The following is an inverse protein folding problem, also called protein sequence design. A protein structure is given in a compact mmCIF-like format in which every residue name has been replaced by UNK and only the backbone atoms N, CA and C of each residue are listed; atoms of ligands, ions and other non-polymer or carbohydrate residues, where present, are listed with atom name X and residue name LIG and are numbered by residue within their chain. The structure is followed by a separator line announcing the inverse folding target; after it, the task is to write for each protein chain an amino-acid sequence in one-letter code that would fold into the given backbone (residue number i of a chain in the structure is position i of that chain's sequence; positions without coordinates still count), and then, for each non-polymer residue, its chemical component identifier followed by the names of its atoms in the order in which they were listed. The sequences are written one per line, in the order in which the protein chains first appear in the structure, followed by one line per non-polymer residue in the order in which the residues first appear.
data_IF_791320189821
#
_entry.id   IF_791320189821
#
_cell.length_a   1.000
_cell.length_b   1.000
_cell.length_c   1.000
_cell.angle_alpha   90.00
_cell.angle_beta   90.00
_cell.angle_gamma   90.00
#
_symmetry.space_group_name_H-M   'P 1'
#
loop_
_entity.id
_entity.type
_entity.pdbx_description
1 polymer ?
#
# COMPACT_ATOMS: atom_id res chain seq x y z
N UNK A 1 18.65 13.56 31.53
CA UNK A 1 17.31 13.33 30.89
C UNK A 1 17.43 11.80 30.25
N UNK A 2 16.57 11.34 30.05
CA UNK A 2 17.02 9.71 29.29
C UNK A 2 16.91 10.02 27.86
N UNK A 3 17.70 9.29 27.02
CA UNK A 3 18.69 9.68 25.56
C UNK A 3 17.97 8.77 24.90
N UNK A 4 17.48 9.06 23.65
CA UNK A 4 17.20 7.98 22.68
C UNK A 4 17.97 7.39 21.77
N UNK A 5 18.11 6.62 21.15
CA UNK A 5 18.82 5.88 19.87
C UNK A 5 18.51 7.39 19.19
N UNK A 6 20.19 7.18 18.55
CA UNK A 6 20.47 8.20 17.60
C UNK A 6 19.76 8.24 16.16
N UNK A 7 19.65 7.11 15.46
CA UNK A 7 18.24 6.47 14.51
C UNK A 7 17.21 6.83 14.83
N UNK A 8 16.71 7.47 15.52
CA UNK A 8 15.37 8.29 15.80
C UNK A 8 15.51 9.67 15.49
N UNK A 9 16.29 10.33 15.79
CA UNK A 9 16.72 12.11 15.50
C UNK A 9 16.37 12.14 13.58
N UNK A 10 16.22 10.53 12.78
CA UNK A 10 16.22 11.00 11.17
C UNK A 10 14.16 10.92 11.67
N UNK A 11 13.65 10.25 12.36
CA UNK A 11 12.61 9.87 12.23
C UNK A 11 11.60 10.81 12.58
N UNK A 12 10.66 10.84 11.51
CA UNK A 12 8.91 11.92 11.94
C UNK A 12 7.95 11.09 12.74
N UNK A 13 7.37 11.54 13.33
CA UNK A 13 5.96 10.59 13.60
C UNK A 13 5.19 10.90 12.26
N UNK A 14 4.68 9.21 12.15
CA UNK A 14 3.80 9.00 10.96
C UNK A 14 2.09 10.77 11.06
N UNK A 15 2.20 10.88 10.07
CA UNK A 15 0.66 11.95 10.47
C UNK A 15 -0.16 11.16 9.41
N UNK A 16 -1.17 10.45 9.73
CA UNK A 16 -2.47 10.19 9.23
C UNK A 16 -2.87 10.70 8.77
N UNK A 17 -4.21 10.41 7.92
CA UNK A 17 -5.02 11.48 7.55
C UNK A 17 -6.12 11.43 8.61
N UNK A 18 -6.65 12.50 8.16
CA UNK A 18 -8.09 12.73 9.39
C UNK A 18 -8.62 11.89 9.33
N UNK A 19 -9.52 11.11 10.93
CA UNK A 19 -10.70 10.30 10.50
C UNK A 19 -12.03 10.82 10.45
N UNK A 20 -12.84 10.78 10.12
CA UNK A 20 -14.07 11.35 9.73
C UNK A 20 -15.09 11.31 10.82
N UNK A 21 -14.64 11.14 11.91
CA UNK A 21 -15.82 11.90 13.29
C UNK A 21 -14.47 12.64 13.42
N UNK A 22 -13.44 13.16 13.33
CA UNK A 22 -12.66 14.32 13.65
C UNK A 22 -12.86 15.64 12.71
N UNK A 23 -13.09 15.15 11.57
CA UNK A 23 -13.30 16.11 10.42
C UNK A 23 -14.93 16.60 10.38
N UNK A 24 -15.98 15.96 11.22
CA UNK A 24 -17.70 16.03 11.62
C UNK A 24 -17.57 16.99 12.49
N UNK A 25 -16.43 16.27 13.69
CA UNK A 25 -16.65 17.65 15.11
C UNK A 25 -15.89 18.99 14.70
N UNK A 26 -14.75 18.48 14.28
CA UNK A 26 -14.14 20.30 13.58
C UNK A 26 -15.52 20.70 12.54
N UNK A 27 -15.99 20.78 11.88
CA UNK A 27 -16.35 21.28 10.77
C UNK A 27 -18.22 21.49 10.90
N UNK A 28 -19.20 20.63 12.13
CA UNK A 28 -20.05 19.99 12.19
C UNK A 28 -20.82 19.98 11.00
N UNK A 29 -20.36 19.12 10.33
CA UNK A 29 -20.74 17.70 9.45
C UNK A 29 -21.76 16.95 9.17
N UNK A 30 -22.60 16.35 9.05
CA UNK A 30 -23.33 14.83 9.14
C UNK A 30 -22.75 14.00 8.49
N UNK A 31 -22.45 14.84 7.47
CA UNK A 31 -21.58 13.69 6.12
C UNK A 31 -20.05 13.95 5.85
N UNK A 32 -19.26 13.07 5.79
CA UNK A 32 -17.94 13.24 5.85
C UNK A 32 -17.63 12.26 4.75
N UNK A 33 -17.02 12.32 3.48
CA UNK A 33 -16.28 11.12 2.41
C UNK A 33 -15.11 10.82 2.30
N UNK A 34 -14.09 9.86 2.64
CA UNK A 34 -13.19 9.29 3.03
C UNK A 34 -12.72 8.83 1.55
N UNK A 35 -11.87 9.69 0.82
CA UNK A 35 -11.49 9.26 -0.18
C UNK A 35 -9.86 9.53 0.20
N UNK A 36 -9.17 9.17 1.19
CA UNK A 36 -7.88 9.16 1.21
C UNK A 36 -6.91 7.96 1.88
N UNK A 37 -7.44 7.30 2.31
CA UNK A 37 -6.09 5.66 2.73
C UNK A 37 -6.68 4.71 1.81
N UNK A 38 -7.17 5.26 0.31
CA UNK A 38 -7.57 4.02 -0.22
C UNK A 38 -7.81 2.14 0.64
N UNK A 39 -8.72 3.00 1.00
CA UNK A 39 -10.09 1.10 1.70
C UNK A 39 -10.83 0.85 0.66
N UNK A 40 -11.04 0.00 0.62
CA UNK A 40 -12.37 -0.46 -0.04
C UNK A 40 -13.37 0.29 -0.10
N UNK A 41 -14.38 0.69 -0.70
CA UNK A 41 -15.54 1.36 -0.55
C UNK A 41 -16.99 0.38 -0.28
N UNK A 42 -16.70 -1.05 -0.87
CA UNK A 42 -17.63 -1.74 -0.35
C UNK A 42 -17.65 -2.64 1.30
N UNK A 43 -16.43 -2.23 1.56
CA UNK A 43 -16.44 -3.11 3.23
C UNK A 43 -15.79 -3.97 2.68
N UNK A 44 -15.86 -5.04 3.96
CA UNK A 44 -15.34 -6.12 4.10
C UNK A 44 -16.37 -6.96 3.48
N UNK A 45 -16.14 -8.29 3.21
CA UNK A 45 -16.89 -9.14 2.84
C UNK A 45 -18.10 -10.02 3.60
N UNK A 46 -19.33 -10.28 3.84
CA UNK A 46 -20.19 -10.61 4.43
C UNK A 46 -19.39 -12.23 5.50
N UNK A 47 -18.99 -13.01 4.45
CA UNK A 47 -18.24 -14.11 5.34
C UNK A 47 -17.21 -13.99 6.17
N UNK A 48 -16.26 -12.66 6.10
CA UNK A 48 -15.16 -11.95 7.34
C UNK A 48 -16.06 -11.90 8.22
N UNK A 49 -17.03 -10.91 8.07
CA UNK A 49 -17.98 -10.59 9.19
C UNK A 49 -18.43 -11.25 10.05
N UNK A 50 -19.18 -12.52 9.07
CA UNK A 50 -19.76 -13.67 9.90
C UNK A 50 -18.27 -14.25 10.74
N UNK A 51 -17.26 -14.52 10.62
CA UNK A 51 -16.46 -15.37 11.00
C UNK A 51 -15.43 -14.72 12.01
N UNK A 52 -15.95 -13.15 12.04
CA UNK A 52 -15.30 -12.34 12.74
C UNK A 52 -16.32 -13.12 13.99
N UNK A 53 -17.52 -12.64 14.04
CA UNK A 53 -18.84 -12.53 14.99
C UNK A 53 -18.49 -14.07 15.45
N UNK A 54 -18.17 -15.12 14.68
CA UNK A 54 -18.25 -16.26 15.35
C UNK A 54 -16.85 -16.77 16.12
N UNK A 55 -15.68 -15.53 16.17
CA UNK A 55 -14.71 -15.60 16.87
C UNK A 55 -15.02 -14.82 18.54
N UNK A 56 -15.66 -14.04 18.29
CA UNK A 56 -16.12 -13.26 19.53
C UNK A 56 -15.94 -13.80 20.86
N UNK A 57 -16.32 -14.93 21.01
CA UNK A 57 -16.47 -15.76 22.48
C UNK A 57 -15.46 -16.70 22.70
N UNK A 58 -14.50 -16.24 21.86
CA UNK A 58 -13.32 -16.78 22.36
C UNK A 58 -12.18 -16.36 22.29
N UNK A 59 -12.31 -14.85 22.71
CA UNK A 59 -11.18 -13.86 22.47
C UNK A 59 -10.50 -13.31 23.83
N UNK A 60 -11.15 -14.57 25.51
CA UNK A 60 -10.03 -14.48 26.31
C UNK A 60 -8.64 -15.71 25.86
N UNK A 61 -9.02 -16.21 25.18
CA UNK A 61 -7.54 -16.91 24.33
C UNK A 61 -6.35 -16.30 23.48
N UNK A 62 -5.70 -16.59 23.73
CA UNK A 62 -4.51 -16.25 22.56
C UNK A 62 -4.57 -16.92 20.92
N UNK A 63 -4.26 -16.32 20.13
CA UNK A 63 -4.67 -16.37 18.95
C UNK A 63 -3.85 -17.93 18.52
N UNK A 64 -3.79 -17.97 17.00
CA UNK A 64 -2.91 -19.38 16.82
C UNK A 64 -1.63 -18.43 16.84
N UNK A 65 0.03 -18.68 16.95
CA UNK A 65 0.71 -17.97 17.09
C UNK A 65 1.61 -18.01 15.63
N UNK A 66 1.58 -19.28 14.78
CA UNK A 66 1.89 -19.53 13.77
C UNK A 66 0.39 -19.48 12.49
N UNK A 67 -0.64 -18.62 13.24
CA UNK A 67 -2.09 -18.79 12.00
C UNK A 67 -2.29 -19.74 10.76
N UNK A 68 -1.76 -20.84 11.42
CA UNK A 68 -2.01 -22.20 10.90
C UNK A 68 -2.96 -22.46 9.63
N UNK A 69 -4.13 -22.51 9.98
CA UNK A 69 -5.20 -22.08 8.91
C UNK A 69 -5.51 -21.08 7.96
N UNK A 70 -5.35 -19.81 8.31
CA UNK A 70 -5.20 -18.88 7.22
C UNK A 70 -3.92 -19.39 6.39
N UNK A 71 -2.62 -19.30 6.73
CA UNK A 71 -1.05 -19.61 6.00
C UNK A 71 -1.78 -20.54 5.48
N UNK A 72 -2.51 -22.01 5.35
CA UNK A 72 -2.83 -23.17 4.62
C UNK A 72 -3.88 -22.35 3.74
N UNK A 73 -4.86 -21.71 4.04
CA UNK A 73 -6.07 -20.76 3.05
C UNK A 73 -4.86 -19.83 1.94
N UNK A 74 -4.24 -19.29 2.40
CA UNK A 74 -3.14 -18.46 1.22
C UNK A 74 -2.21 -19.76 0.67
N UNK A 75 -1.68 -21.07 1.33
CA UNK A 75 -1.14 -21.63 0.70
C UNK A 75 -1.53 -22.46 -0.87
N UNK A 76 -2.83 -22.82 -0.62
CA UNK A 76 -3.67 -23.48 -1.62
C UNK A 76 -3.96 -22.68 -2.84
N UNK A 77 -4.59 -21.17 -1.93
CA UNK A 77 -4.97 -20.36 -3.12
C UNK A 77 -3.96 -19.86 -3.74
N UNK A 78 -2.84 -19.69 -3.52
CA UNK A 78 -1.29 -19.20 -4.11
C UNK A 78 -0.56 -20.17 -4.79
N UNK A 79 -0.72 -21.31 -4.50
CA UNK A 79 -0.37 -22.75 -4.60
C UNK A 79 1.11 -22.56 -4.60
N UNK A 80 1.43 -22.04 -3.50
CA UNK A 80 3.03 -22.27 -2.99
C UNK A 80 2.93 -22.82 -1.40
N UNK A 81 4.11 -23.59 -0.54
CA UNK A 81 4.15 -24.21 0.19
C UNK A 81 3.60 -23.11 1.55
N UNK A 82 3.45 -24.16 2.60
CA UNK A 82 2.89 -23.07 3.72
C UNK A 82 4.21 -22.85 4.41
N UNK A 83 5.43 -23.31 4.31
CA UNK A 83 6.94 -23.12 4.62
C UNK A 83 7.31 -21.45 3.89
N UNK A 84 6.55 -21.45 2.76
CA UNK A 84 7.24 -20.44 2.33
C UNK A 84 6.46 -18.59 2.67
N UNK A 85 5.21 -18.91 3.38
CA UNK A 85 4.36 -17.84 4.05
C UNK A 85 4.74 -17.24 4.92
N UNK A 86 4.83 -16.02 5.60
CA UNK A 86 4.99 -15.50 6.94
C UNK A 86 3.40 -14.50 7.14
N UNK A 87 2.39 -14.85 8.23
CA UNK A 87 1.38 -13.99 8.19
C UNK A 87 1.84 -12.59 8.99
N UNK A 88 1.38 -11.50 9.04
CA UNK A 88 1.51 -10.30 9.81
C UNK A 88 0.49 -9.10 9.91
N UNK A 89 0.96 -8.49 10.92
CA UNK A 89 -0.26 -7.35 11.36
C UNK A 89 -0.21 -6.26 10.47
N UNK A 90 -0.90 -6.50 9.33
CA UNK A 90 -0.80 -6.14 8.25
C UNK A 90 0.32 -6.02 7.29
N UNK A 91 0.63 -5.23 6.47
CA UNK A 91 2.14 -5.23 5.68
C UNK A 91 3.01 -4.30 5.83
N UNK A 92 2.72 -3.47 6.88
CA UNK A 92 3.70 -2.91 8.06
C UNK A 92 4.64 -3.23 8.68
N UNK A 93 3.85 -4.11 10.06
CA UNK A 93 5.19 -5.50 10.37
C UNK A 93 5.93 -5.75 9.22
N UNK A 94 5.42 -6.24 8.29
CA UNK A 94 6.40 -7.36 7.71
C UNK A 94 7.77 -6.29 6.70
N UNK A 95 7.32 -4.97 7.12
CA UNK A 95 8.63 -3.97 6.06
C UNK A 95 9.66 -3.65 7.50
N UNK A 96 8.37 -3.48 8.91
CA UNK A 96 10.03 -3.60 10.14
C UNK A 96 10.46 -4.87 10.40
N UNK A 97 9.99 -5.85 10.20
CA UNK A 97 10.43 -6.97 10.16
C UNK A 97 11.59 -7.66 9.79
N UNK A 98 11.26 -7.13 8.07
CA UNK A 98 12.70 -7.19 7.22
C UNK A 98 13.93 -5.81 7.27
N UNK A 99 12.84 -4.63 7.66
CA UNK A 99 14.61 -3.56 8.61
C UNK A 99 15.26 -4.49 9.60
N UNK A 100 14.57 -4.97 10.72
CA UNK A 100 15.20 -5.33 11.99
C UNK A 100 15.60 -6.88 11.10
N UNK A 101 15.69 -7.90 10.56
CA UNK A 101 16.38 -9.35 9.68
C UNK A 101 17.06 -8.50 9.04
N UNK A 102 17.11 -7.63 7.86
CA UNK A 102 18.30 -7.86 6.95
C UNK A 102 19.22 -6.10 7.19
N UNK A 103 18.92 -5.60 7.95
CA UNK A 103 19.32 -4.02 8.01
C UNK A 103 20.27 -3.69 8.98
N UNK A 104 22.10 -3.19 9.47
CA UNK A 104 22.61 -2.83 10.60
C UNK A 104 22.75 -1.45 10.11
N UNK A 105 23.65 -0.89 10.78
CA UNK A 105 23.57 1.20 10.86
C UNK A 105 25.08 0.72 9.55
N UNK A 106 24.19 1.88 8.45
CA UNK A 106 25.13 1.96 7.48
C UNK A 106 24.49 1.25 6.13
N UNK A 107 23.99 0.36 6.20
CA UNK A 107 23.42 -0.71 5.37
C UNK A 107 22.62 0.50 4.50
N UNK A 108 22.12 0.50 3.22
CA UNK A 108 21.54 0.50 2.22
C UNK A 108 20.23 0.28 1.99
N UNK A 109 19.12 1.01 1.73
CA UNK A 109 18.02 0.06 1.26
C UNK A 109 17.84 1.09 -0.04
N UNK A 110 17.55 0.70 -1.32
CA UNK A 110 16.91 1.50 -2.67
C UNK A 110 15.67 1.50 -2.67
N UNK A 111 14.91 2.92 -2.89
CA UNK A 111 13.60 2.90 -3.06
C UNK A 111 13.25 4.09 -4.22
N UNK A 112 12.12 3.10 -4.70
CA UNK A 112 11.72 4.45 -6.40
C UNK A 112 10.99 5.81 -5.54
N UNK A 113 11.28 6.79 -6.36
CA UNK A 113 10.64 7.73 -5.54
C UNK A 113 9.77 8.61 -6.84
N UNK A 114 8.98 9.35 -6.57
CA UNK A 114 8.06 8.74 -4.85
C UNK A 114 7.57 7.82 -4.55
N UNK A 115 7.66 6.93 -3.67
CA UNK A 115 6.40 5.75 -3.19
C UNK A 115 6.10 5.63 -1.85
N UNK A 116 5.90 4.81 -1.19
CA UNK A 116 5.28 4.57 -0.19
C UNK A 116 6.34 5.01 0.72
N UNK A 117 6.29 5.67 2.08
CA UNK A 117 7.24 5.96 3.25
C UNK A 117 7.63 5.34 4.19
N UNK A 118 6.57 4.13 4.41
CA UNK A 118 7.02 3.27 5.40
C UNK A 118 8.26 2.54 5.70
N UNK A 119 8.56 2.49 3.92
CA UNK A 119 10.15 1.59 3.80
C UNK A 119 11.07 2.74 4.25
N UNK A 120 11.05 3.95 4.04
CA UNK A 120 12.03 5.08 4.90
C UNK A 120 12.00 4.89 6.47
N UNK A 121 10.99 4.37 6.64
CA UNK A 121 11.05 4.34 8.35
C UNK A 121 11.76 3.04 8.82
N UNK A 122 10.88 2.19 7.97
CA UNK A 122 12.02 0.72 8.71
C UNK A 122 13.67 0.72 8.89
N UNK A 123 14.23 1.46 7.64
CA UNK A 123 15.70 1.94 7.18
C UNK A 123 15.94 2.71 8.73
N UNK A 124 15.65 3.63 8.38
CA UNK A 124 15.83 4.68 9.45
C UNK A 124 15.97 4.07 11.03
N UNK A 125 15.56 3.07 11.03
CA UNK A 125 15.38 2.89 12.69
C UNK A 125 16.35 1.71 12.78
N UNK A 126 16.78 1.12 11.66
CA UNK A 126 18.04 -0.02 11.55
C UNK A 126 19.20 1.04 11.88
N UNK A 127 19.25 2.57 11.13
CA UNK A 127 20.35 3.44 10.76
C UNK A 127 20.89 2.91 9.84
N UNK A 128 19.88 2.35 8.83
CA UNK A 128 20.04 2.57 7.70
C UNK A 128 20.20 3.38 6.37
N UNK A 129 21.04 3.53 5.34
CA UNK A 129 20.27 4.59 4.52
C UNK A 129 19.72 4.38 4.06
N UNK A 130 18.80 5.02 3.14
CA UNK A 130 17.55 5.70 1.75
C UNK A 130 18.20 5.48 0.55
N UNK A 131 18.65 5.27 -0.32
CA UNK A 131 19.03 5.81 -1.67
C UNK A 131 17.52 5.90 -2.38
N UNK A 132 17.22 7.18 -3.10
CA UNK A 132 16.60 7.11 -4.16
C UNK A 132 16.25 6.95 -5.30
N UNK A 133 16.11 5.99 -6.11
CA UNK A 133 15.99 6.04 -7.21
C UNK A 133 14.63 7.12 -8.37
N UNK A 134 14.71 7.74 -8.82
CA UNK A 134 14.05 8.87 -9.16
C UNK A 134 13.14 7.65 -9.98
N UNK A 135 11.92 8.00 -9.91
CA UNK A 135 10.57 7.76 -11.50
C UNK A 135 11.15 8.79 -12.97
N UNK A 136 10.71 7.92 -13.47
CA UNK A 136 10.47 9.00 -14.89
C UNK A 136 9.56 9.89 -14.87
N UNK A 137 9.46 11.01 -16.05
CA UNK A 137 8.51 11.70 -15.90
C UNK A 137 6.97 11.59 -15.12
N UNK A 138 6.43 10.51 -15.95
CA UNK A 138 5.61 10.44 -16.09
C UNK A 138 4.79 9.03 -14.56
N UNK A 139 6.17 8.87 -14.05
CA UNK A 139 6.35 8.03 -13.14
C UNK A 139 6.12 6.63 -12.79
N UNK A 140 7.05 6.50 -14.34
CA UNK A 140 6.98 4.87 -14.81
C UNK A 140 9.19 4.60 -13.94
N UNK A 141 8.88 3.36 -13.99
CA UNK A 141 10.11 2.84 -13.42
C UNK A 141 11.04 3.07 -14.39
N UNK A 142 12.48 2.99 -14.44
CA UNK A 142 13.74 3.19 -14.76
C UNK A 142 14.22 2.18 -14.32
N UNK A 143 14.43 0.91 -14.70
CA UNK A 143 15.36 -0.12 -13.49
C UNK A 143 17.13 0.08 -14.15
N UNK A 144 17.27 0.90 -15.18
CA UNK A 144 18.96 1.49 -14.95
C UNK A 144 19.20 2.16 -13.65
N UNK A 145 17.77 3.19 -13.36
CA UNK A 145 18.37 3.97 -12.59
C UNK A 145 18.84 3.01 -11.00
N UNK A 146 17.37 2.38 -11.15
CA UNK A 146 17.87 0.94 -9.77
C UNK A 146 18.81 0.34 -9.80
N UNK A 147 19.49 0.16 -10.89
CA UNK A 147 20.61 -0.83 -10.88
C UNK A 147 22.02 -0.05 -10.68
N UNK A 148 22.07 1.32 -11.57
CA UNK A 148 23.28 2.30 -10.98
C UNK A 148 23.17 2.87 -9.09
N UNK A 149 22.04 2.72 -8.74
CA UNK A 149 22.36 3.02 -7.29
C UNK A 149 22.90 1.90 -6.67
N UNK A 150 22.72 1.02 -6.91
CA UNK A 150 23.70 0.08 -6.34
C UNK A 150 24.57 -0.48 -5.75
N UNK A 151 25.31 -0.70 -4.51
CA UNK A 151 26.65 -0.36 -3.86
C UNK A 151 26.92 -2.01 -3.55
N UNK A 152 27.95 -1.63 -3.19
CA UNK A 152 28.49 -2.93 -1.58
C UNK A 152 27.85 -3.29 -0.22
N UNK A 153 26.57 -1.87 0.01
CA UNK A 153 25.98 -1.58 1.04
C UNK A 153 24.45 -1.69 0.61
N UNK A 154 23.76 -2.25 -0.27
CA UNK A 154 22.81 -2.29 -0.71
C UNK A 154 22.42 -3.76 0.05
N UNK A 155 21.14 -3.68 0.56
CA UNK A 155 20.64 -4.94 1.13
C UNK A 155 19.21 -5.20 0.97
N UNK A 156 18.19 -4.08 0.59
CA UNK A 156 17.20 -4.52 0.00
C UNK A 156 16.58 -3.16 -1.19
N UNK A 157 16.13 -3.71 -2.16
CA UNK A 157 15.53 -2.97 -3.40
C UNK A 157 14.25 -3.21 -2.60
N UNK A 158 13.44 -2.19 -2.46
CA UNK A 158 11.64 -2.16 -2.33
C UNK A 158 11.36 -1.81 -3.89
N UNK A 159 10.15 -2.13 -4.20
CA UNK A 159 9.71 -1.89 -5.61
C UNK A 159 8.24 -2.36 -5.43
N UNK A 160 7.30 -1.27 -5.25
CA UNK A 160 5.45 -0.87 -4.76
C UNK A 160 5.16 -0.92 -6.69
N UNK A 161 4.11 -2.20 -6.96
CA UNK A 161 3.98 -2.31 -7.87
C UNK A 161 2.43 -3.14 -7.80
N UNK A 162 1.18 -2.35 -8.34
CA UNK A 162 1.05 -0.58 -8.09
C UNK A 162 1.68 0.23 -7.12
N UNK A 163 2.49 1.51 -7.85
CA UNK A 163 3.03 1.63 -7.00
C UNK A 163 2.28 3.25 -6.42
N UNK A 164 2.52 3.40 -4.82
CA UNK A 164 1.55 4.39 -4.36
C UNK A 164 2.63 5.58 -4.02
N UNK A 165 2.56 7.00 -4.37
CA UNK A 165 0.68 7.37 -4.62
C UNK A 165 1.00 7.66 -6.24
N UNK A 166 1.77 7.29 -6.99
CA UNK A 166 1.60 7.19 -8.83
C UNK A 166 0.29 6.05 -9.06
N UNK A 167 0.16 5.14 -8.84
CA UNK A 167 -0.55 4.24 -9.46
C UNK A 167 -0.22 3.43 -10.11
N UNK A 168 1.12 3.98 -11.15
CA UNK A 168 2.01 2.96 -12.14
C UNK A 168 2.24 2.03 -11.32
N UNK A 169 2.99 0.69 -12.40
CA UNK A 169 3.39 -0.10 -12.26
C UNK A 169 4.49 -0.49 -12.64
N UNK A 170 5.53 -1.64 -12.16
CA UNK A 170 6.77 -2.14 -13.16
C UNK A 170 6.16 -3.10 -13.65
N UNK A 171 6.08 -3.29 -15.34
CA UNK A 171 5.78 -4.49 -16.35
C UNK A 171 6.65 -5.42 -15.89
N UNK A 172 6.62 -6.63 -16.28
CA UNK A 172 6.98 -8.21 -16.11
C UNK A 172 8.34 -8.19 -16.58
N UNK A 173 8.51 -7.86 -17.76
CA UNK A 173 9.37 -7.94 -18.83
C UNK A 173 10.40 -6.82 -18.41
N UNK A 174 10.73 -5.76 -17.72
CA UNK A 174 11.14 -5.00 -16.90
C UNK A 174 11.71 -5.54 -15.11
N UNK A 175 10.37 -6.32 -14.73
CA UNK A 175 11.22 -7.12 -13.63
C UNK A 175 12.01 -8.18 -13.60
N UNK A 176 11.85 -8.63 -14.67
CA UNK A 176 13.05 -9.95 -15.14
C UNK A 176 14.40 -9.25 -15.64
N UNK A 177 14.49 -8.42 -15.78
CA UNK A 177 15.83 -7.76 -16.59
C UNK A 177 16.11 -7.34 -14.52
N UNK A 178 15.70 -6.49 -14.15
CA UNK A 178 16.10 -6.20 -13.08
C UNK A 178 16.93 -7.38 -11.89
N UNK A 179 15.57 -8.29 -12.17
CA UNK A 179 16.18 -9.66 -10.86
C UNK A 179 17.69 -10.17 -11.63
N UNK A 180 17.76 -10.34 -12.93
CA UNK A 180 18.70 -11.40 -13.37
C UNK A 180 19.99 -10.09 -13.33
N UNK A 181 20.22 -8.80 -13.19
CA UNK A 181 21.29 -8.35 -13.48
C UNK A 181 21.42 -7.80 -11.69
N UNK A 182 20.74 -7.57 -10.68
CA UNK A 182 20.90 -7.84 -9.12
C UNK A 182 21.84 -8.75 -8.81
N UNK A 183 23.00 -8.59 -7.86
CA UNK A 183 23.15 -10.00 -7.00
C UNK A 183 22.50 -10.20 -5.92
N UNK A 184 23.27 -11.16 -5.95
CA UNK A 184 22.31 -12.58 -5.42
C UNK A 184 21.55 -12.50 -3.77
N UNK A 185 22.84 -11.54 -3.13
CA UNK A 185 22.57 -11.14 -1.71
C UNK A 185 21.70 -10.26 -1.53
N UNK A 186 21.18 -9.29 -2.28
CA UNK A 186 20.25 -8.27 -2.26
C UNK A 186 19.15 -8.56 -2.57
N UNK A 187 17.79 -8.50 -1.07
CA UNK A 187 16.62 -9.04 -1.04
C UNK A 187 15.88 -8.29 -2.38
N UNK A 188 14.52 -8.35 -2.51
CA UNK A 188 13.93 -7.60 -3.71
C UNK A 188 12.77 -7.52 -2.64
N UNK A 189 12.26 -6.39 -2.43
CA UNK A 189 10.81 -6.74 -1.58
C UNK A 189 9.51 -5.98 -2.65
N UNK A 190 8.97 -6.90 -2.86
CA UNK A 190 8.06 -6.39 -4.42
C UNK A 190 6.12 -6.23 -3.46
N UNK A 191 6.39 -4.95 -3.02
CA UNK A 191 5.03 -4.77 -2.20
C UNK A 191 3.86 -4.53 -3.27
N UNK A 192 2.73 -5.85 -3.48
CA UNK A 192 1.93 -6.07 -4.13
C UNK A 192 0.44 -5.52 -3.38
N UNK A 193 0.79 -4.95 -2.53
CA UNK A 193 -0.74 -4.49 -1.94
C UNK A 193 -1.76 -3.97 -2.77
N UNK A 194 -1.48 -3.77 -3.97
CA UNK A 194 -2.69 -3.34 -5.08
C UNK A 194 -2.49 -4.21 -5.99
N UNK A 195 -2.06 -5.48 -5.99
CA UNK A 195 -2.02 -6.17 -6.82
C UNK A 195 -3.32 -6.85 -7.32
N UNK A 196 -4.38 -6.63 -6.67
CA UNK A 196 -5.30 -7.43 -7.13
C UNK A 196 -6.51 -6.30 -7.79
N UNK A 197 -5.79 -5.26 -8.25
CA UNK A 197 -6.52 -3.93 -9.09
C UNK A 197 -5.40 -3.84 -10.69
N UNK A 198 -4.54 -4.55 -10.43
CA UNK A 198 -3.91 -4.23 -11.51
C UNK A 198 -4.27 -5.39 -12.83
N UNK A 199 -4.87 -4.89 -13.69
CA UNK A 199 -5.32 -5.65 -15.13
C UNK A 199 -4.58 -5.30 -16.43
N UNK A 200 -3.28 -5.27 -16.04
CA UNK A 200 -1.83 -5.05 -17.27
C UNK A 200 -1.84 -6.69 -17.64
N UNK A 201 -2.16 -7.33 -18.69
CA UNK A 201 -1.54 -8.44 -19.30
C UNK A 201 -0.19 -8.57 -19.00
N UNK A 202 0.93 -7.68 -18.81
CA UNK A 202 2.17 -7.75 -18.36
C UNK A 202 2.60 -7.22 -17.00
N UNK A 203 1.69 -7.52 -16.35
CA UNK A 203 1.89 -6.97 -14.60
C UNK A 203 2.46 -8.61 -13.97
N UNK A 204 3.30 -8.41 -12.96
CA UNK A 204 3.07 -9.33 -12.20
C UNK A 204 3.27 -9.16 -10.85
N UNK A 205 2.85 -10.19 -9.94
CA UNK A 205 2.74 -9.73 -8.57
C UNK A 205 3.95 -10.15 -7.82
N UNK A 206 4.78 -10.83 -8.53
CA UNK A 206 6.46 -11.16 -7.63
C UNK A 206 6.67 -12.74 -7.63
N UNK A 207 5.28 -12.99 -7.17
CA UNK A 207 5.03 -14.64 -6.70
C UNK A 207 5.69 -15.75 -7.16
N UNK A 208 5.67 -16.07 -8.98
CA UNK A 208 6.50 -16.61 -9.69
C UNK A 208 7.97 -16.59 -9.90
N UNK A 209 8.72 -15.71 -9.45
CA UNK A 209 9.73 -15.48 -9.33
C UNK A 209 10.24 -16.34 -7.69
N UNK A 210 9.85 -16.66 -7.08
CA UNK A 210 9.97 -16.99 -6.20
C UNK A 210 10.54 -18.79 -5.64
N UNK A 211 9.44 -19.47 -6.84
CA UNK A 211 9.94 -20.57 -7.57
C UNK A 211 10.96 -20.62 -8.26
N UNK A 212 11.50 -20.01 -9.01
CA UNK A 212 12.90 -19.55 -9.67
C UNK A 212 14.35 -19.50 -8.85
N UNK A 213 14.11 -19.40 -7.63
CA UNK A 213 15.30 -19.39 -7.05
C UNK A 213 15.27 -17.81 -6.24
N UNK A 214 14.74 -17.22 -6.69
CA UNK A 214 15.43 -15.43 -6.53
C UNK A 214 15.44 -14.98 -5.41
N UNK A 215 15.97 -14.08 -4.88
CA UNK A 215 16.03 -13.58 -3.65
C UNK A 215 14.50 -12.78 -3.60
N UNK A 216 13.45 -12.68 -3.80
CA UNK A 216 12.20 -11.96 -3.84
C UNK A 216 11.13 -12.35 -2.42
N UNK A 217 10.96 -11.45 -1.77
CA UNK A 217 9.64 -11.34 -0.90
C UNK A 217 8.62 -10.38 -2.05
N UNK A 218 7.39 -11.11 -1.73
CA UNK A 218 6.02 -10.65 -2.18
C UNK A 218 5.54 -10.62 -1.00
N UNK A 219 5.24 -9.14 -0.83
CA UNK A 219 4.19 -8.45 0.10
C UNK A 219 2.86 -8.38 -0.08
N UNK A 220 1.74 -8.67 1.00
CA UNK A 220 0.33 -8.48 0.23
C UNK A 220 -0.19 -8.35 1.50
N UNK A 221 -1.37 -7.52 1.38
CA UNK A 221 -2.26 -7.09 2.62
C UNK A 221 -3.85 -7.40 2.10
N UNK A 222 -4.26 -7.80 3.71
CA UNK A 222 -5.96 -7.54 3.28
C UNK A 222 -6.80 -6.37 3.30
N UNK A 223 -5.92 -5.29 4.05
CA UNK A 223 -6.51 -4.05 3.78
C UNK A 223 -7.35 -3.30 2.96
N UNK A 224 -6.99 -3.93 1.46
CA UNK A 224 -7.03 -2.91 0.60
C UNK A 224 -8.26 -3.84 0.14
N UNK A 225 -8.23 -4.71 -1.31
CA UNK A 225 -9.15 -5.43 -2.27
C UNK A 225 -10.04 -6.44 -0.60
N UNK A 226 -9.88 -6.93 -0.03
CA UNK A 226 -10.71 -7.13 0.96
C UNK A 226 -11.54 -6.35 2.06
N UNK A 227 -11.15 -5.25 2.18
CA UNK A 227 -11.86 -4.42 2.81
C UNK A 227 -11.78 -4.80 4.51
N UNK A 228 -10.33 -5.21 4.90
CA UNK A 228 -9.85 -5.31 6.32
C UNK A 228 -9.21 -4.57 6.61
N UNK A 229 -9.08 -3.53 6.64
CA UNK A 229 -8.44 -2.22 7.09
C UNK A 229 -7.61 -2.67 8.50
N UNK A 230 -8.99 -2.50 9.05
CA UNK A 230 -9.23 -2.04 10.23
C UNK A 230 -8.72 -3.24 11.47
N UNK A 231 -8.77 -4.61 10.52
CA UNK A 231 -8.40 -5.75 12.04
C UNK A 231 -6.87 -6.13 11.95
N UNK A 232 -6.16 -5.29 10.35
CA UNK A 232 -4.73 -5.59 10.35
C UNK A 232 -4.36 -6.80 10.51
N UNK A 233 -4.36 -7.42 9.00
CA UNK A 233 -3.58 -8.38 8.40
C UNK A 233 -2.93 -8.03 6.69
N UNK A 234 -1.52 -8.99 6.56
CA UNK A 234 -1.34 -8.99 5.65
C UNK A 234 -0.76 -10.76 5.54
N UNK A 235 0.41 -10.38 4.78
CA UNK A 235 1.46 -11.46 4.60
C UNK A 235 2.62 -11.67 3.43
N UNK A 236 3.65 -12.00 3.75
CA UNK A 236 4.82 -12.21 2.91
C UNK A 236 4.74 -13.72 1.97
N UNK A 237 5.39 -13.70 0.97
CA UNK A 237 5.62 -15.08 0.66
C UNK A 237 7.19 -14.84 0.02
N UNK A 238 7.93 -15.96 -0.18
CA UNK A 238 9.30 -15.88 -0.10
C UNK A 238 9.78 -17.34 0.01
N UNK A 239 10.96 -17.33 -0.11
CA UNK A 239 11.75 -18.53 -0.23
C UNK A 239 11.68 -19.11 1.57
N UNK A 240 11.93 -20.37 1.79
CA UNK A 240 11.51 -20.72 2.71
C UNK A 240 12.89 -20.62 3.92
N UNK A 241 13.98 -20.25 3.59
CA UNK A 241 14.91 -19.73 4.15
C UNK A 241 15.12 -17.81 4.63
N UNK A 242 14.44 -17.82 3.45
CA UNK A 242 14.16 -16.54 4.13
C UNK A 242 13.22 -15.99 5.34
N UNK A 243 12.08 -16.81 5.15
CA UNK A 243 10.79 -16.53 6.02
C UNK A 243 11.46 -17.34 7.32
N UNK A 244 12.25 -18.29 7.57
CA UNK A 244 13.01 -18.83 8.26
C UNK A 244 13.52 -17.55 9.40
N UNK A 245 14.30 -17.01 8.29
CA UNK A 245 15.37 -15.69 9.15
C UNK A 245 14.52 -14.55 9.99
N UNK A 246 13.39 -14.20 9.44
CA UNK A 246 12.19 -13.41 9.89
C UNK A 246 11.48 -13.80 10.80
N UNK A 247 10.94 -15.04 10.98
CA UNK A 247 10.60 -16.05 11.82
C UNK A 247 11.56 -15.52 13.31
N UNK A 248 12.58 -15.04 13.46
CA UNK A 248 13.49 -14.81 14.51
C UNK A 248 13.20 -13.92 15.52
N UNK A 249 12.77 -12.59 14.45
CA UNK A 249 12.25 -11.29 15.38
C UNK A 249 11.46 -10.80 15.29
N UNK A 250 9.90 -11.94 14.46
CA UNK A 250 8.66 -11.77 14.62
C UNK A 250 8.34 -12.21 16.04
N UNK A 251 7.60 -11.15 17.08
CA UNK A 251 6.75 -11.41 17.58
C UNK A 251 5.88 -12.25 17.70
N UNK A 252 6.00 -13.22 18.99
CA UNK A 252 4.46 -14.52 18.84
C UNK A 252 3.02 -13.48 19.07
N UNK A 253 2.38 -14.19 18.70
CA UNK A 253 0.82 -13.80 18.95
C UNK A 253 0.36 -12.37 17.80
N UNK A 254 1.55 -11.92 17.29
CA UNK A 254 1.31 -10.83 16.56
C UNK A 254 -0.10 -10.65 15.62
N UNK A 255 -0.91 -11.79 15.07
CA UNK A 255 -2.02 -11.43 14.39
C UNK A 255 -3.22 -11.58 15.89
N UNK A 256 -3.60 -11.08 15.21
CA UNK A 256 -5.02 -11.02 16.41
C UNK A 256 -5.83 -12.21 16.01
N UNK A 257 -7.05 -12.64 17.10
CA UNK A 257 -7.57 -14.02 16.34
C UNK A 257 -8.60 -13.44 15.24
N UNK A 258 -9.53 -12.24 15.51
CA UNK A 258 -10.42 -11.61 14.87
C UNK A 258 -9.61 -11.56 13.30
N UNK A 259 -8.89 -11.11 12.94
CA UNK A 259 -7.76 -11.19 11.79
C UNK A 259 -7.35 -11.97 11.00
N UNK A 260 -7.24 -13.44 11.73
CA UNK A 260 -7.13 -14.61 11.31
C UNK A 260 -8.51 -15.16 10.93
N UNK A 261 -9.19 -15.03 11.63
CA UNK A 261 -10.52 -15.79 11.12
C UNK A 261 -11.53 -15.09 9.87
N UNK A 262 -11.26 -13.44 10.08
CA UNK A 262 -11.92 -12.95 8.59
C UNK A 262 -11.05 -13.33 7.57
N UNK A 263 -9.65 -12.95 7.74
CA UNK A 263 -8.91 -13.31 6.48
C UNK A 263 -8.88 -14.85 5.81
N UNK A 264 -9.02 -15.74 6.45
CA UNK A 264 -9.50 -17.35 6.50
C UNK A 264 -10.47 -17.42 5.56
N UNK A 265 -11.59 -16.49 5.92
CA UNK A 265 -12.69 -16.71 5.46
C UNK A 265 -12.71 -15.73 3.81
N UNK A 266 -12.33 -14.60 3.89
CA UNK A 266 -11.87 -13.24 2.55
C UNK A 266 -11.29 -13.92 1.91
N UNK A 267 -10.31 -14.42 1.76
CA UNK A 267 -9.24 -14.93 0.84
C UNK A 267 -10.07 -16.12 0.12
N UNK A 268 -11.07 -16.61 0.15
CA UNK A 268 -11.59 -17.74 -0.32
C UNK A 268 -12.97 -16.88 -1.06
N UNK A 269 -13.36 -15.68 -0.89
CA UNK A 269 -14.39 -14.74 -1.18
C UNK A 269 -14.08 -14.41 -2.60
N UNK A 270 -13.96 -14.89 -3.79
CA UNK A 270 -13.70 -14.95 -4.91
C UNK A 270 -15.05 -14.03 -5.57
N UNK A 271 -16.07 -13.69 -5.10
CA UNK A 271 -17.37 -12.98 -5.42
C UNK A 271 -17.00 -11.76 -5.16
N UNK A 272 -16.61 -11.10 -3.81
CA UNK A 272 -16.26 -10.04 -3.05
C UNK A 272 -14.93 -9.60 -3.64
N UNK A 273 -14.35 -10.40 -4.19
CA UNK A 273 -12.87 -9.80 -4.88
C UNK A 273 -13.29 -9.18 -6.50
N UNK A 274 -14.05 -10.02 -6.81
CA UNK A 274 -14.54 -9.83 -8.38
C UNK A 274 -15.17 -8.29 -8.12
N UNK A 275 -16.26 -8.30 -7.49
CA UNK A 275 -17.23 -6.81 -7.14
C UNK A 275 -16.55 -5.97 -6.52
N UNK A 276 -15.35 -5.98 -5.74
CA UNK A 276 -14.42 -4.68 -5.59
C UNK A 276 -13.99 -4.37 -6.85
N UNK A 277 -12.96 -5.59 -7.93
CA UNK A 277 -12.28 -5.16 -8.96
C UNK A 277 -13.36 -3.71 -10.27
N UNK A 278 -14.35 -4.70 -10.40
CA UNK A 278 -15.95 -4.11 -11.33
C UNK A 278 -15.58 -2.69 -10.53
N UNK A 279 -16.28 -2.44 -9.40
CA UNK A 279 -16.72 -1.14 -8.58
C UNK A 279 -15.14 0.11 -8.42
N UNK A 280 -14.08 -0.95 -8.70
CA UNK A 280 -12.78 -0.24 -8.54
C UNK A 280 -12.94 0.75 -10.41
N UNK A 281 -12.72 -0.81 -11.47
CA UNK A 281 -12.48 -0.14 -12.42
C UNK A 281 -13.76 0.91 -12.65
N UNK A 282 -15.12 0.89 -12.78
CA UNK A 282 -15.78 1.72 -13.16
C UNK A 282 -15.86 2.99 -13.01
N UNK A 283 -15.15 3.27 -11.57
CA UNK A 283 -15.06 4.29 -10.37
C UNK A 283 -13.78 5.15 -10.96
N UNK A 284 -12.49 4.35 -11.44
CA UNK A 284 -11.67 5.10 -12.35
C UNK A 284 -11.69 5.72 -13.13
N UNK A 285 -12.91 4.75 -14.24
CA UNK A 285 -12.78 5.27 -15.42
C UNK A 285 -14.41 6.76 -15.27
N UNK A 286 -15.13 6.54 -14.50
CA UNK A 286 -15.79 8.04 -14.12
C UNK A 286 -14.80 9.03 -13.63
N UNK A 287 -13.89 8.59 -12.91
CA UNK A 287 -12.35 9.74 -12.23
C UNK A 287 -12.48 10.51 -13.73
N UNK A 288 -11.46 9.69 -14.94
CA UNK A 288 -10.77 9.44 -15.64
C UNK A 288 -11.88 10.50 -16.10
N UNK A 289 -12.76 10.25 -16.93
CA UNK A 289 -13.80 11.03 -18.03
C UNK A 289 -14.20 12.57 -17.26
N UNK A 290 -14.20 12.41 -15.98
CA UNK A 290 -14.32 13.55 -15.19
C UNK A 290 -13.16 14.88 -15.36
N UNK A 291 -12.03 13.81 -14.82
CA UNK A 291 -10.85 14.82 -15.12
C UNK A 291 -10.18 15.40 -16.71
N UNK A 292 -10.20 14.41 -17.32
CA UNK A 292 -10.51 14.92 -19.09
C UNK A 292 -11.45 16.00 -19.68
N UNK A 293 -12.18 16.00 -18.57
CA UNK A 293 -13.32 16.92 -19.45
C UNK A 293 -13.07 18.51 -18.41
N UNK A 294 -12.68 18.59 -17.51
CA UNK A 294 -12.05 19.70 -16.79
C UNK A 294 -11.00 20.03 -17.22
N UNK A 295 -10.04 19.23 -17.96
CA UNK A 295 -8.67 19.51 -18.39
C UNK A 295 -7.56 19.67 -17.50
N UNK A 296 -7.68 18.65 -16.05
CA UNK A 296 -6.86 18.42 -15.31
C UNK A 296 -6.10 17.14 -15.29
N UNK A 297 -4.68 17.64 -15.26
CA UNK A 297 -3.68 16.30 -15.06
C UNK A 297 -4.04 14.86 -14.21
N UNK A 298 -3.68 13.88 -14.56
CA UNK A 298 -3.89 12.58 -13.66
C UNK A 298 -2.61 11.53 -14.41
N UNK A 299 -2.19 10.84 -13.14
CA UNK A 299 -1.36 9.46 -13.62
C UNK A 299 -2.46 8.33 -13.52
N UNK A 300 -2.46 7.62 -14.87
CA UNK A 300 -3.03 6.37 -15.22
C UNK A 300 -2.70 5.17 -14.31
N UNK A 301 -3.78 5.20 -13.29
CA UNK A 301 -3.14 4.13 -12.07
C UNK A 301 -4.21 2.67 -12.41
N UNK A 302 -3.11 1.73 -12.01
CA UNK A 302 -3.81 -0.13 -12.03
C UNK A 302 -3.98 -0.14 -10.04
N UNK A 303 -4.03 1.23 -9.52
CA UNK A 303 -4.73 0.88 -8.11
C UNK A 303 -6.42 1.45 -7.93
N UNK A 304 -6.68 1.43 -6.39
CA UNK A 304 -7.27 1.58 -6.14
C UNK A 304 -7.71 3.09 -6.02
N UNK A 305 -7.03 3.96 -6.21
CA UNK A 305 -6.46 5.40 -6.49
C UNK A 305 -6.39 6.41 -7.63
N UNK A 306 -6.02 7.30 -7.77
CA UNK A 306 -5.80 7.84 -8.99
C UNK A 306 -4.80 9.45 -8.14
N UNK A 307 -3.39 9.26 -8.80
CA UNK A 307 -3.22 11.00 -8.39
C UNK A 307 -3.40 11.70 -9.40
N UNK A 308 -4.23 12.83 -9.21
CA UNK A 308 -4.35 14.18 -9.55
C UNK A 308 -3.20 15.42 -9.48
N UNK A 309 -3.20 15.89 -10.68
CA UNK A 309 -2.20 17.27 -10.78
C UNK A 309 -2.85 18.78 -10.90
N UNK A 310 -2.80 19.35 -9.74
CA UNK A 310 -3.68 20.21 -9.60
C UNK A 310 -2.95 22.01 -9.80
N UNK A 311 -1.70 21.67 -9.64
CA UNK A 311 -0.63 22.40 -9.83
C UNK A 311 -0.60 23.16 -8.17
N UNK A 312 0.13 24.43 -8.65
CA UNK A 312 0.47 25.08 -6.99
C UNK A 312 -0.24 25.77 -6.27
N UNK A 313 -1.74 25.44 -6.44
CA UNK A 313 -3.06 25.85 -5.84
C UNK A 313 -3.36 24.44 -4.79
N UNK A 314 -2.53 23.15 -5.26
CA UNK A 314 -3.07 21.88 -4.53
C UNK A 314 -3.49 21.60 -3.14
N UNK A 315 -2.63 22.79 -1.91
CA UNK A 315 -2.91 22.37 -0.95
C UNK A 315 -4.23 23.80 -0.53
N UNK A 316 -4.31 24.75 -1.09
CA UNK A 316 -5.68 25.45 -0.81
C UNK A 316 -6.75 24.76 -1.79
N UNK A 317 -6.74 24.29 -2.23
CA UNK A 317 -7.66 22.78 -2.97
C UNK A 317 -8.26 21.65 -2.36
N UNK A 318 -7.04 20.97 -1.44
CA UNK A 318 -7.18 20.30 -0.84
C UNK A 318 -7.93 20.58 0.46
N UNK A 319 -7.73 22.13 1.29
CA UNK A 319 -7.93 22.25 2.15
C UNK A 319 -9.61 22.99 1.98
N UNK A 320 -10.03 23.48 0.52
CA UNK A 320 -11.23 23.26 0.36
C UNK A 320 -11.97 22.00 0.33
N UNK A 321 -11.36 21.39 -0.83
CA UNK A 321 -12.02 19.68 -0.35
C UNK A 321 -12.25 19.24 1.07
N UNK A 322 -11.81 19.24 2.00
CA UNK A 322 -12.20 19.08 3.59
C UNK A 322 -12.99 20.25 3.99
N UNK A 323 -12.96 21.29 3.95
CA UNK A 323 -14.03 21.82 3.96
C UNK A 323 -15.73 21.97 3.59
N UNK A 324 -15.55 21.06 2.86
CA UNK A 324 -16.80 20.66 1.85
C UNK A 324 -17.37 19.33 2.51
N UNK A 325 -16.43 18.69 3.40
CA UNK A 325 -16.64 17.00 3.73
C UNK A 325 -15.72 16.04 2.86
N UNK A 326 -14.68 16.31 2.38
CA UNK A 326 -14.36 15.59 1.37
C UNK A 326 -12.75 15.17 1.56
N UNK A 327 -12.42 14.35 2.38
CA UNK A 327 -10.92 13.97 2.80
C UNK A 327 -10.19 13.12 1.49
N UNK A 328 -9.42 13.89 0.80
CA UNK A 328 -8.45 13.11 0.16
C UNK A 328 -6.91 13.23 0.99
N UNK A 329 -5.86 12.85 -0.08
CA UNK A 329 -4.86 12.85 0.54
C UNK A 329 -3.35 13.87 -0.33
N UNK A 330 -3.15 14.96 0.19
CA UNK A 330 -2.32 16.22 -0.54
C UNK A 330 -0.76 15.85 -0.61
N UNK A 331 -0.18 15.68 -1.31
CA UNK A 331 0.77 15.03 -2.05
C UNK A 331 2.24 15.72 -1.66
N UNK A 332 1.96 16.88 -0.85
CA UNK A 332 3.46 17.20 -0.58
C UNK A 332 4.50 16.12 0.72
N UNK A 333 3.57 15.33 1.26
CA UNK A 333 4.27 14.09 1.91
C UNK A 333 5.28 12.80 1.24
N UNK A 334 4.69 13.27 -0.46
CA UNK A 334 5.61 12.31 -1.21
C UNK A 334 6.88 12.90 -2.08
N UNK A 335 6.79 14.72 -1.32
CA UNK A 335 7.51 15.55 -2.35
C UNK A 335 6.69 16.13 -3.63
N UNK A 336 5.30 15.88 -3.84
CA UNK A 336 4.49 16.30 -5.16
C UNK A 336 3.77 17.16 -4.31
N UNK A 337 4.07 18.61 -4.10
CA UNK A 337 3.48 19.38 -3.40
C UNK A 337 2.20 20.09 -4.60
N UNK A 338 2.18 20.02 -5.77
CA UNK A 338 0.71 19.76 -6.99
C UNK A 338 0.20 19.04 -7.00
N UNK A 339 0.02 18.22 -6.52
CA UNK A 339 -0.71 17.06 -6.75
C UNK A 339 -1.59 16.89 -5.23
N UNK A 340 -2.82 15.85 -5.52
CA UNK A 340 -3.41 15.23 -4.49
C UNK A 340 -3.74 13.95 -5.15
N UNK A 341 -4.04 12.90 -4.17
CA UNK A 341 -4.44 11.67 -4.04
C UNK A 341 -5.62 11.38 -3.79
N UNK A 342 -6.19 10.49 -4.61
CA UNK A 342 -7.66 10.22 -4.72
C UNK A 342 -8.27 8.83 -4.58
N UNK A 343 -8.44 8.61 -3.92
CA UNK A 343 -9.03 6.86 -3.48
C UNK A 343 -10.24 6.87 -4.25
N UNK A 344 -10.34 5.85 -4.82
CA UNK A 344 -11.63 4.97 -5.49
C UNK A 344 -12.73 4.86 -4.60
N UNK A 345 -13.57 5.68 -4.97
CA UNK A 345 -15.26 5.60 -4.19
C UNK A 345 -16.45 4.40 -4.68
N UNK A 346 -17.07 4.71 -3.89
CA UNK A 346 -18.42 4.24 -5.09
C UNK A 346 -18.77 5.40 -5.82
N UNK A 347 -19.79 5.13 -6.98
CA UNK A 347 -19.91 5.75 -7.94
C UNK A 347 -20.54 7.29 -7.47
N UNK A 348 -21.31 6.99 -6.24
CA UNK A 348 -21.85 8.10 -5.78
C UNK A 348 -21.10 9.27 -4.78
N UNK A 349 -20.02 8.35 -3.91
CA UNK A 349 -18.99 8.98 -3.48
C UNK A 349 -17.91 10.07 -4.74
N UNK A 350 -17.59 9.06 -5.73
CA UNK A 350 -16.74 9.43 -6.68
C UNK A 350 -17.62 10.84 -7.32
N UNK A 351 -19.10 10.76 -7.75
CA UNK A 351 -19.72 11.53 -8.41
C UNK A 351 -19.79 12.86 -7.17
N UNK A 352 -19.94 12.91 -6.14
CA UNK A 352 -20.08 13.87 -4.83
C UNK A 352 -18.77 14.79 -5.05
N UNK A 353 -17.55 14.15 -5.07
CA UNK A 353 -16.21 14.56 -4.91
C UNK A 353 -16.19 15.46 -6.71
N UNK A 354 -15.70 14.79 -7.58
CA UNK A 354 -16.59 15.72 -8.97
C UNK A 354 -17.04 16.41 -9.25
N UNK A 355 -18.26 16.52 -8.32
CA UNK A 355 -18.96 18.23 -8.33
C UNK A 355 -18.17 19.45 -7.26
N UNK A 356 -18.14 18.63 -6.50
CA UNK A 356 -17.32 19.59 -5.84
C UNK A 356 -15.85 20.20 -5.92
N UNK A 357 -14.94 19.50 -6.87
CA UNK A 357 -13.92 19.68 -7.53
C UNK A 357 -14.44 20.70 -8.66
N UNK A 358 -15.35 20.32 -9.42
CA UNK A 358 -15.51 21.39 -10.26
C UNK A 358 -15.96 22.43 -10.29
N UNK A 359 -16.74 22.82 -8.90
CA UNK A 359 -17.30 24.45 -8.25
C UNK A 359 -15.56 24.71 -7.93
N UNK A 360 -14.83 24.38 -7.12
CA UNK A 360 -13.48 25.10 -6.41
C UNK A 360 -13.02 25.24 -7.94
N UNK A 361 -12.58 24.63 -8.86
CA UNK A 361 -11.46 24.95 -10.18
C UNK A 361 -12.51 26.01 -10.46
N UNK A 362 -14.08 26.24 -10.56
CA UNK A 362 -14.88 27.12 -11.39
C UNK A 362 -14.32 28.41 -10.80
N UNK A 363 -14.21 28.48 -9.69
CA UNK A 363 -14.31 29.60 -8.45
C UNK A 363 -12.81 29.88 -8.77
N UNK A 364 -11.52 29.32 -8.75
CA UNK A 364 -10.45 29.92 -9.27
C UNK A 364 -10.25 30.82 -10.50
N UNK A 365 -10.93 29.92 -11.42
CA UNK A 365 -10.90 30.32 -12.77
C UNK A 365 -11.60 31.92 -13.03
N UNK A 366 -12.50 31.95 -12.44
CA UNK A 366 -13.25 33.25 -12.20
C UNK A 366 -12.55 34.55 -11.47
N UNK A 367 -11.88 34.41 -10.53
CA UNK A 367 -10.92 35.24 -9.72
C UNK A 367 -9.60 35.77 -10.53
N UNK A 368 -9.36 35.39 -11.72
CA UNK A 368 -8.32 35.48 -12.71
C UNK A 368 -8.73 36.44 -13.96
#
# INVERSE_FOLDING_TARGET
MIQSRKALEKIQPYSPGKPIWEVQEELGLDRVIKMASNENPLGPSSKAVEAIMQQLVTLNRYPDADAVHLKQSIADKLNVAASQLIITNGADELITLLSETFLENGDEIIVPSPSFSEYDFGAHLMGANVVLAKLELDFEYDINVILDAVTDRTKIVYLCSPNNPTGTYLPKNQFEQLLNKLPDHILVVFDGAYSHYAAADDYTDGIEYIASGYPVIALQTFSKIYGLAGVRVGFGVARADIIQRILKVKEPFNVNALAQAAATAAINDDEHVRNSQIVNEKGRIQLYEALEKMNVGYSKSMSNFVLVQIGPAAKEFYEKLLAKGIIVRYGAIWGLPDYIRVSVGTLEENAEFIKEMAAILNEERTVV
#
